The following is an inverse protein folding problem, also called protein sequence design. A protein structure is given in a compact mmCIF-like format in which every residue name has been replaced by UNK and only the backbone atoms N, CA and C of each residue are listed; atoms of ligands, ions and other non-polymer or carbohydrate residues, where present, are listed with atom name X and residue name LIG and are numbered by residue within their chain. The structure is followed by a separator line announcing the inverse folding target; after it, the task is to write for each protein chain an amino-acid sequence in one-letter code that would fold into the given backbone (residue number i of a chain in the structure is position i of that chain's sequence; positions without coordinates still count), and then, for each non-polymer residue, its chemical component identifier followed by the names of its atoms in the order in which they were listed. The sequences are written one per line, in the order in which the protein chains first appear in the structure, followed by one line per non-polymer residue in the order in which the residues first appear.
data_IF_394626560756
#
_entry.id   IF_394626560756
#
_cell.length_a   1.000
_cell.length_b   1.000
_cell.length_c   1.000
_cell.angle_alpha   90.00
_cell.angle_beta   90.00
_cell.angle_gamma   90.00
#
_symmetry.space_group_name_H-M   'P 1'
#
loop_
_entity.id
_entity.type
_entity.pdbx_description
1 polymer ?
#
# COMPACT_ATOMS: atom_id res chain seq x y z
N UNK A 1 -9.63 -8.27 17.53
CA UNK A 1 -9.95 -6.68 16.76
C UNK A 1 -8.35 -6.35 16.61
N UNK A 2 -8.20 -6.35 15.36
CA UNK A 2 -6.77 -6.19 14.92
C UNK A 2 -6.56 -4.48 15.14
N UNK A 3 -5.76 -4.23 16.08
CA UNK A 3 -5.10 -2.84 15.93
C UNK A 3 -4.29 -3.01 14.59
N UNK A 4 -4.75 -1.77 14.04
CA UNK A 4 -3.39 -1.63 12.96
C UNK A 4 -3.21 -0.11 13.42
N UNK A 5 -1.84 -0.02 13.71
CA UNK A 5 -1.16 1.61 14.56
C UNK A 5 -1.59 2.57 13.23
N UNK A 6 -1.56 2.16 12.10
CA UNK A 6 -1.46 3.16 10.89
C UNK A 6 -0.64 4.10 11.02
N UNK A 7 -0.13 5.33 9.78
CA UNK A 7 0.77 6.16 9.93
C UNK A 7 -0.01 7.66 10.13
N UNK A 8 1.13 8.45 10.73
CA UNK A 8 0.61 9.94 10.64
C UNK A 8 1.51 10.72 9.42
N UNK A 9 1.13 11.90 9.21
CA UNK A 9 1.98 12.50 7.97
C UNK A 9 2.11 13.80 8.48
N UNK A 10 1.85 14.06 9.90
CA UNK A 10 2.98 15.22 11.02
C UNK A 10 2.79 14.57 12.57
N UNK A 11 2.95 15.27 13.80
CA UNK A 11 3.34 14.87 14.61
C UNK A 11 1.62 15.53 15.39
N UNK A 12 0.90 16.19 15.51
CA UNK A 12 -0.54 16.64 15.14
C UNK A 12 -1.21 15.96 14.43
N UNK A 13 -0.85 15.60 13.47
CA UNK A 13 -2.40 14.85 12.36
C UNK A 13 -2.85 13.26 12.80
N UNK A 14 -4.29 13.49 12.68
CA UNK A 14 -4.81 12.08 12.94
C UNK A 14 -3.76 10.90 12.13
N UNK A 15 -4.02 9.71 12.84
CA UNK A 15 -3.35 8.10 11.91
C UNK A 15 -4.37 7.87 11.02
N UNK A 16 -3.70 7.69 10.14
CA UNK A 16 -4.43 6.74 8.81
C UNK A 16 -3.98 5.70 8.72
N UNK A 17 -4.77 4.29 8.77
CA UNK A 17 -4.38 2.80 8.64
C UNK A 17 -5.18 2.59 7.05
N UNK A 18 -5.85 3.49 6.51
CA UNK A 18 -6.47 3.40 5.38
C UNK A 18 -6.77 4.22 4.13
N UNK A 19 -7.32 3.91 2.79
CA UNK A 19 -7.52 4.55 2.38
C UNK A 19 -8.60 3.91 1.21
N UNK A 20 -9.60 3.53 0.86
CA UNK A 20 -10.43 3.03 0.04
C UNK A 20 -11.29 3.85 -0.80
N UNK A 21 -11.18 3.21 -1.90
CA UNK A 21 -11.48 3.73 -2.98
C UNK A 21 -12.13 2.80 -4.05
N UNK A 22 -13.89 3.40 -4.40
CA UNK A 22 -14.60 2.17 -5.69
C UNK A 22 -13.63 0.40 -4.98
N UNK A 23 -13.61 0.12 -5.58
CA UNK A 23 -12.64 -1.66 -5.65
C UNK A 23 -11.34 -1.90 -4.93
N UNK A 24 -10.45 -0.49 -4.54
CA UNK A 24 -9.27 -0.31 -4.64
C UNK A 24 -9.08 0.08 -3.28
N UNK A 25 -7.86 -0.50 -2.92
CA UNK A 25 -7.92 0.09 -1.17
C UNK A 25 -6.16 -0.20 -0.43
N UNK A 26 -6.18 0.85 -0.16
CA UNK A 26 -4.62 1.06 0.59
C UNK A 26 -4.75 1.33 1.96
N UNK A 27 -3.90 0.05 2.42
CA UNK A 27 -3.42 -0.43 3.77
C UNK A 27 -2.09 0.48 4.31
N UNK A 28 -2.08 1.36 5.49
CA UNK A 28 -1.37 1.59 5.90
C UNK A 28 -0.88 1.31 7.15
N UNK A 29 0.57 0.34 7.74
CA UNK A 29 0.80 -0.50 8.87
C UNK A 29 2.25 0.21 9.27
N UNK A 30 2.50 -0.14 10.66
CA UNK A 30 3.94 -0.15 10.45
C UNK A 30 5.10 -1.64 10.02
N UNK A 31 5.72 -1.85 9.86
CA UNK A 31 6.81 -2.41 9.44
C UNK A 31 7.35 -3.41 9.88
N UNK A 32 6.14 -4.23 10.86
CA UNK A 32 6.86 -5.06 12.25
C UNK A 32 5.92 -6.04 12.05
N UNK A 33 6.04 -7.63 12.42
CA UNK A 33 5.19 -8.64 12.15
C UNK A 33 3.99 -8.81 12.54
N UNK A 34 3.94 -7.86 13.65
CA UNK A 34 2.43 -7.99 14.60
C UNK A 34 1.30 -7.13 13.58
N UNK A 35 2.05 -6.22 13.39
CA UNK A 35 1.09 -5.65 12.62
C UNK A 35 0.85 -6.31 10.71
N UNK A 36 1.85 -7.12 10.59
CA UNK A 36 1.23 -8.12 9.51
C UNK A 36 0.31 -8.88 9.61
N UNK A 37 0.72 -9.63 11.02
CA UNK A 37 -0.47 -10.58 11.40
C UNK A 37 -1.73 -9.87 11.55
N UNK A 38 -1.80 -8.71 12.32
CA UNK A 38 -3.35 -8.12 12.99
C UNK A 38 -4.07 -7.23 11.23
N UNK A 39 -3.01 -7.17 10.47
CA UNK A 39 -3.59 -7.11 9.14
C UNK A 39 -4.15 -8.36 8.37
N UNK A 40 -3.83 -9.47 8.92
CA UNK A 40 -4.25 -10.85 8.20
C UNK A 40 -5.55 -11.53 8.95
N UNK A 41 -5.90 -11.01 10.41
CA UNK A 41 -6.76 -11.31 10.82
C UNK A 41 -7.90 -10.29 10.39
N UNK A 42 -7.53 -9.23 10.30
CA UNK A 42 -8.56 -8.25 9.67
C UNK A 42 -9.51 -8.45 8.34
N UNK A 43 -7.87 -9.00 7.20
CA UNK A 43 -8.51 -9.83 5.93
C UNK A 43 -9.17 -10.62 6.08
N UNK A 44 -8.99 -11.70 7.06
CA UNK A 44 -9.33 -12.94 7.13
C UNK A 44 -11.26 -12.66 7.66
N UNK A 45 -11.24 -11.60 9.04
CA UNK A 45 -12.48 -11.41 8.86
C UNK A 45 -13.48 -10.60 8.33
N UNK A 46 -12.92 -10.61 6.89
CA UNK A 46 -13.69 -9.27 6.17
C UNK A 46 -14.50 -10.18 5.40
N UNK A 47 -12.97 -11.45 5.16
CA UNK A 47 -13.70 -12.24 4.06
C UNK A 47 -14.86 -12.86 4.38
N UNK A 48 -14.37 -13.89 6.38
CA UNK A 48 -15.69 -14.28 6.67
C UNK A 48 -17.24 -13.85 7.06
N UNK A 49 -17.33 -12.52 7.17
CA UNK A 49 -18.47 -11.82 7.01
C UNK A 49 -18.97 -11.10 5.41
N UNK A 50 -17.80 -10.71 4.89
CA UNK A 50 -18.18 -10.17 3.61
C UNK A 50 -18.82 -11.32 2.38
N UNK A 51 -18.20 -12.53 2.48
CA UNK A 51 -18.37 -13.66 1.67
C UNK A 51 -17.31 -13.11 0.46
N UNK A 52 -16.80 -12.14 0.22
CA UNK A 52 -15.67 -11.60 -0.49
C UNK A 52 -14.15 -11.81 -0.26
N UNK A 53 -13.04 -12.23 -1.17
CA UNK A 53 -11.82 -12.23 -1.46
C UNK A 53 -11.30 -11.49 -1.50
N UNK A 54 -9.80 -10.86 -1.15
CA UNK A 54 -8.77 -10.33 -1.46
C UNK A 54 -8.37 -10.71 -2.48
N UNK A 55 -7.69 -9.84 -3.33
CA UNK A 55 -7.14 -10.75 -4.60
C UNK A 55 -5.62 -10.19 -4.28
N UNK A 56 -5.07 -11.17 -3.82
CA UNK A 56 -3.72 -11.40 -3.77
C UNK A 56 -2.78 -11.12 -4.61
N UNK A 57 -3.00 -11.53 -5.90
CA UNK A 57 -2.17 -11.23 -7.36
C UNK A 57 -2.61 -10.16 -8.13
N UNK A 58 -3.42 -9.42 -7.28
CA UNK A 58 -3.77 -7.62 -7.63
C UNK A 58 -3.00 -6.88 -6.59
N UNK A 59 -2.70 -7.45 -5.55
CA UNK A 59 -2.43 -6.78 -4.54
C UNK A 59 -0.46 -6.64 -4.39
N UNK A 60 -0.24 -5.90 -3.48
CA UNK A 60 0.90 -5.41 -3.48
C UNK A 60 1.51 -4.76 -2.55
N UNK A 61 2.72 -4.99 -2.10
CA UNK A 61 2.85 -3.85 -0.37
C UNK A 61 4.18 -3.67 -0.99
N UNK A 62 4.22 -2.57 -0.72
CA UNK A 62 5.62 -0.91 -0.63
C UNK A 62 5.96 -0.83 0.97
N UNK A 63 7.61 -1.19 0.70
CA UNK A 63 8.05 -0.46 2.00
C UNK A 63 8.81 0.62 1.78
N UNK A 64 9.17 1.13 3.29
CA UNK A 64 9.60 2.43 3.87
C UNK A 64 11.26 2.31 3.55
N UNK A 65 12.11 3.11 3.14
CA UNK A 65 13.78 3.21 3.33
C UNK A 65 14.31 2.27 4.49
N UNK A 66 13.37 3.04 5.50
CA UNK A 66 14.06 2.59 7.07
C UNK A 66 13.94 1.20 7.08
N UNK A 67 13.38 -0.15 6.90
CA UNK A 67 13.48 -1.38 6.69
C UNK A 67 14.66 -2.06 6.06
N UNK A 68 15.33 -2.93 6.39
CA UNK A 68 16.37 -3.72 5.92
C UNK A 68 15.62 -4.41 4.63
N UNK A 69 16.25 -5.03 3.53
CA UNK A 69 16.27 -5.94 3.00
C UNK A 69 15.44 -7.31 2.95
N UNK A 70 16.23 -8.04 4.27
CA UNK A 70 15.72 -9.08 4.93
C UNK A 70 14.73 -9.08 5.87
N UNK A 71 13.96 -7.87 6.01
CA UNK A 71 12.82 -7.83 6.78
C UNK A 71 11.96 -7.76 5.79
N UNK A 72 12.14 -6.74 4.86
CA UNK A 72 10.87 -7.07 3.65
C UNK A 72 10.58 -7.78 3.21
N UNK A 73 11.81 -8.79 2.86
CA UNK A 73 11.84 -9.71 1.77
C UNK A 73 10.42 -10.91 2.74
N UNK A 74 10.91 -11.26 4.45
CA UNK A 74 10.25 -11.49 5.23
C UNK A 74 8.77 -11.60 5.02
N UNK A 75 8.38 -10.03 5.46
CA UNK A 75 7.16 -9.27 5.57
C UNK A 75 6.72 -9.42 4.50
N UNK A 76 6.88 -9.52 3.23
CA UNK A 76 6.54 -9.65 2.21
C UNK A 76 6.12 -11.40 2.01
N UNK A 77 6.81 -12.06 2.40
CA UNK A 77 6.38 -13.82 2.84
C UNK A 77 5.71 -14.20 3.45
N UNK A 78 5.33 -13.09 5.00
CA UNK A 78 3.92 -13.14 5.46
C UNK A 78 3.22 -13.23 4.92
N UNK A 79 3.00 -11.83 4.08
CA UNK A 79 1.57 -11.18 3.43
C UNK A 79 1.24 -11.96 2.53
N UNK A 80 1.95 -12.75 1.38
CA UNK A 80 1.77 -13.58 0.18
C UNK A 80 1.31 -13.02 -0.65
N UNK A 81 1.83 -11.66 -0.45
CA UNK A 81 1.97 -10.29 -1.72
C UNK A 81 2.86 -10.55 -2.65
N UNK A 82 3.18 -9.80 -3.69
CA UNK A 82 4.26 -9.85 -4.43
C UNK A 82 4.75 -8.37 -3.67
N UNK A 83 6.06 -8.14 -4.03
CA UNK A 83 6.73 -6.61 -3.03
C UNK A 83 6.87 -5.92 -4.74
N UNK A 84 6.23 -4.84 -4.84
CA UNK A 84 6.55 -3.87 -6.16
C UNK A 84 7.70 -2.77 -5.21
N UNK A 85 8.06 -2.24 -6.26
CA UNK A 85 8.51 -0.91 -6.10
C UNK A 85 8.27 0.00 -6.06
N UNK A 86 8.69 1.49 -5.43
CA UNK A 86 7.75 2.39 -5.28
C UNK A 86 7.28 3.39 -6.51
N UNK A 87 7.18 2.52 -7.85
CA UNK A 87 6.53 2.97 -8.82
C UNK A 87 4.98 2.59 -9.07
N UNK A 88 4.38 1.75 -8.00
CA UNK A 88 2.58 1.84 -7.99
C UNK A 88 1.75 2.73 -8.35
N UNK A 89 0.71 2.43 -8.78
CA UNK A 89 -0.19 3.72 -9.18
C UNK A 89 -1.32 3.25 -8.67
N UNK A 90 -1.65 4.39 -7.78
CA UNK A 90 -3.23 4.31 -7.30
C UNK A 90 -4.27 5.32 -7.83
N UNK A 91 -5.23 5.20 -8.45
CA UNK A 91 -6.03 6.19 -8.90
C UNK A 91 -5.31 6.71 -10.33
N UNK A 92 -4.50 6.08 -11.20
CA UNK A 92 -3.64 6.29 -12.55
C UNK A 92 -2.62 7.13 -11.98
N UNK A 93 -2.41 7.86 -10.50
CA UNK A 93 -1.52 8.57 -10.24
C UNK A 93 -0.68 7.86 -9.27
N UNK A 94 0.83 8.28 -9.42
CA UNK A 94 2.07 7.40 -8.66
C UNK A 94 2.26 7.59 -7.32
N UNK A 95 1.90 6.36 -6.89
CA UNK A 95 1.89 5.74 -5.16
C UNK A 95 2.76 6.84 -4.12
N UNK A 96 4.03 7.29 -5.08
CA UNK A 96 5.12 7.76 -4.48
C UNK A 96 5.77 9.10 -5.47
N UNK A 97 5.51 10.16 -5.05
CA UNK A 97 6.06 11.51 -5.31
C UNK A 97 7.21 11.51 -4.97
N UNK A 98 8.27 11.39 -6.09
CA UNK A 98 9.22 11.39 -5.93
C UNK A 98 9.86 13.23 -5.82
N UNK A 99 11.04 13.19 -5.31
CA UNK A 99 11.66 15.09 -5.04
C UNK A 99 11.55 16.13 -6.14
N UNK A 100 11.49 15.12 -7.47
CA UNK A 100 10.86 15.64 -8.70
C UNK A 100 9.81 15.36 -8.47
N UNK A 101 8.46 16.34 -8.64
CA UNK A 101 7.58 16.36 -9.31
C UNK A 101 7.09 16.38 -10.58
N UNK A 102 7.54 17.20 -11.18
CA UNK A 102 7.94 17.24 -12.57
C UNK A 102 8.00 15.83 -13.57
N UNK A 103 9.09 14.79 -12.85
CA UNK A 103 9.48 13.68 -13.07
C UNK A 103 8.20 12.55 -12.92
N UNK A 104 7.86 12.48 -11.63
CA UNK A 104 7.13 11.92 -11.40
C UNK A 104 5.44 12.08 -12.37
N UNK A 105 5.32 12.65 -13.27
CA UNK A 105 4.00 13.45 -13.66
C UNK A 105 3.86 13.30 -15.46
N UNK A 106 5.61 13.30 -15.24
CA UNK A 106 5.59 12.90 -16.86
C UNK A 106 5.01 12.01 -17.63
N UNK A 107 4.06 11.07 -17.24
CA UNK A 107 3.70 9.95 -17.97
C UNK A 107 2.22 10.84 -18.10
N UNK A 108 1.99 11.48 -17.57
CA UNK A 108 0.45 12.73 -17.63
C UNK A 108 0.78 13.34 -18.85
N UNK A 109 1.72 14.06 -19.41
CA UNK A 109 1.94 14.65 -20.42
C UNK A 109 2.55 13.92 -21.75
N UNK A 110 3.00 12.67 -21.90
CA UNK A 110 2.97 11.30 -22.80
C UNK A 110 1.88 10.95 -22.95
N UNK A 111 0.90 10.93 -22.13
CA UNK A 111 -0.32 10.05 -22.61
C UNK A 111 -1.20 11.32 -22.87
N UNK A 112 -0.63 12.73 -22.83
CA UNK A 112 -1.67 13.85 -23.58
C UNK A 112 -1.69 14.04 -25.29
N UNK A 113 0.43 13.99 -25.12
CA UNK A 113 0.71 13.79 -26.60
C UNK A 113 0.29 12.93 -27.70
N UNK A 114 0.40 11.43 -27.01
CA UNK A 114 -0.46 10.28 -27.77
C UNK A 114 -1.88 10.28 -27.81
N UNK A 115 -2.26 11.06 -27.41
CA UNK A 115 -3.62 11.56 -27.88
C UNK A 115 -3.94 12.61 -28.65
N UNK A 116 -3.15 12.91 -29.28
CA UNK A 116 -3.03 14.36 -30.66
C UNK A 116 -2.87 13.39 -31.60
#
# INVERSE_FOLDING_TARGET
MGKLEGVKVAPRAPRISHLFFADDSYLFLRGSLSECENLIEVLNTYEELSGQRVNLGKSAVCFSKNLSLPDQDFLTAVLVVGAVGVQDKYLRLPTLIARSKMATFRFLEEKLLNRL
#
